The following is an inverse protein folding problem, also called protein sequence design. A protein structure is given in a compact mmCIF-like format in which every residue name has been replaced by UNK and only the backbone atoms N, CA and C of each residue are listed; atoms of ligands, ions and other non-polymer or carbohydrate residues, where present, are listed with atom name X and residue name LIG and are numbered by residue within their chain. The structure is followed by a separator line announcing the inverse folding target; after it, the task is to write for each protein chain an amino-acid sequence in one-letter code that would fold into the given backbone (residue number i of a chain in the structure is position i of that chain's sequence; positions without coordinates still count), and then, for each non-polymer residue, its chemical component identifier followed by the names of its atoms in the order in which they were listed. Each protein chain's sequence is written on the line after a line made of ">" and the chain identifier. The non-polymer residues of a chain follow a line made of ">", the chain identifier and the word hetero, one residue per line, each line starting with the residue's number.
data_IF_208731882466
#
_entry.id   IF_208731882466
#
_cell.length_a   1.000
_cell.length_b   1.000
_cell.length_c   1.000
_cell.angle_alpha   90.00
_cell.angle_beta   90.00
_cell.angle_gamma   90.00
#
_symmetry.space_group_name_H-M   'P 1'
#
loop_
_entity.id
_entity.type
_entity.pdbx_description
1 polymer ?
#
# COMPACT_ATOMS: atom_id res chain seq x y z
N UNK A 1 -9.03 1.27 18.87
CA UNK A 1 -7.55 0.79 18.53
C UNK A 1 -7.91 0.53 17.15
N UNK A 2 -6.80 1.03 16.24
CA UNK A 2 -6.61 1.43 14.75
C UNK A 2 -6.26 0.42 14.16
N UNK A 3 -7.32 -0.23 13.54
CA UNK A 3 -6.31 -1.42 12.53
C UNK A 3 -4.75 -1.47 12.10
N UNK A 4 -4.70 -1.92 12.35
CA UNK A 4 -2.98 -2.07 12.01
C UNK A 4 -3.06 -3.30 10.96
N UNK A 5 -2.55 -2.59 9.69
CA UNK A 5 -2.14 -4.15 8.33
C UNK A 5 -1.30 -4.47 8.62
N UNK A 6 -0.47 -4.63 9.51
CA UNK A 6 0.08 -5.40 9.73
C UNK A 6 -0.43 -6.71 10.62
N UNK A 7 -1.13 -6.76 11.41
CA UNK A 7 -1.91 -7.39 12.35
C UNK A 7 -3.18 -8.00 11.87
N UNK A 8 -3.74 -7.92 10.67
CA UNK A 8 -4.55 -8.23 9.52
C UNK A 8 -4.88 -10.05 10.07
N UNK A 9 -5.75 -10.43 10.70
CA UNK A 9 -6.08 -11.58 10.86
C UNK A 9 -5.39 -12.97 9.11
N UNK A 10 -5.31 -13.51 9.36
CA UNK A 10 -5.27 -14.79 8.04
C UNK A 10 -6.56 -15.04 8.09
N UNK A 11 -6.76 -14.87 6.74
CA UNK A 11 -8.28 -15.30 6.54
C UNK A 11 -7.91 -16.64 5.46
N UNK A 12 -8.64 -17.15 5.39
CA UNK A 12 -9.31 -18.61 4.04
C UNK A 12 -9.46 -17.57 3.00
N UNK A 13 -8.27 -17.60 2.37
CA UNK A 13 -8.30 -18.07 0.66
C UNK A 13 -8.81 -18.02 -0.05
N UNK A 14 -9.43 -17.41 -1.61
CA UNK A 14 -9.63 -18.51 -2.57
C UNK A 14 -9.25 -20.09 -2.42
N UNK A 15 -8.37 -20.07 -3.02
CA UNK A 15 -7.08 -21.14 -2.80
C UNK A 15 -7.22 -22.21 -1.16
N UNK A 16 -8.45 -22.00 -0.44
CA UNK A 16 -8.66 -22.55 0.49
C UNK A 16 -10.14 -23.42 0.03
N UNK A 17 -10.40 -22.97 -1.09
CA UNK A 17 -12.19 -23.53 -1.53
C UNK A 17 -12.01 -24.75 -2.48
N UNK A 18 -12.60 -26.09 -1.85
CA UNK A 18 -12.62 -26.87 -2.94
C UNK A 18 -13.12 -26.61 -4.28
N UNK A 19 -14.02 -25.60 -4.68
CA UNK A 19 -14.72 -25.48 -5.38
C UNK A 19 -13.75 -24.64 -6.86
N UNK A 20 -12.54 -24.07 -6.30
CA UNK A 20 -11.47 -23.37 -6.95
C UNK A 20 -10.91 -24.59 -7.51
N UNK A 21 -9.96 -25.40 -6.14
CA UNK A 21 -9.27 -26.07 -6.24
C UNK A 21 -9.49 -27.13 -7.61
N UNK A 22 -10.83 -27.53 -7.78
CA UNK A 22 -11.00 -28.47 -8.64
C UNK A 22 -11.33 -27.88 -10.00
N UNK A 23 -11.18 -26.79 -9.82
CA UNK A 23 -11.40 -26.15 -11.52
C UNK A 23 -9.77 -25.49 -11.97
N UNK A 24 -8.68 -25.82 -11.30
CA UNK A 24 -7.21 -25.44 -11.52
C UNK A 24 -6.89 -26.71 -12.24
N UNK A 25 -6.14 -27.08 -13.13
CA UNK A 25 -5.34 -27.72 -13.99
C UNK A 25 -4.67 -28.47 -12.73
N UNK A 26 -4.93 -29.83 -12.58
CA UNK A 26 -4.17 -30.86 -11.53
C UNK A 26 -2.99 -30.46 -11.45
N UNK A 27 -1.88 -30.72 -12.92
CA UNK A 27 -0.73 -30.14 -12.52
C UNK A 27 -0.22 -29.20 -11.71
N UNK A 28 -0.96 -27.89 -11.69
CA UNK A 28 -1.33 -26.62 -11.14
C UNK A 28 -1.00 -26.55 -9.83
N UNK A 29 -2.17 -27.75 -9.32
CA UNK A 29 -2.27 -27.62 -8.04
C UNK A 29 -1.22 -28.72 -7.17
N UNK A 30 -0.55 -29.62 -8.46
CA UNK A 30 0.60 -30.44 -8.05
C UNK A 30 1.82 -29.72 -7.49
N UNK A 31 1.72 -28.39 -8.78
CA UNK A 31 2.83 -27.61 -8.41
C UNK A 31 2.78 -26.64 -7.55
N UNK A 32 1.67 -26.39 -6.93
CA UNK A 32 1.28 -25.01 -5.57
C UNK A 32 1.78 -25.97 -4.48
N UNK A 33 1.58 -27.73 -4.25
CA UNK A 33 2.49 -28.38 -3.08
C UNK A 33 3.59 -28.72 -3.43
N UNK A 34 4.17 -28.42 -4.39
CA UNK A 34 5.59 -29.26 -5.06
C UNK A 34 6.49 -29.12 -3.75
N UNK A 35 6.57 -27.59 -2.98
CA UNK A 35 7.56 -27.64 -1.72
C UNK A 35 7.87 -28.76 -0.44
N UNK A 36 8.62 -29.35 -0.39
CA UNK A 36 8.32 -30.50 0.65
C UNK A 36 7.84 -29.82 2.03
N UNK A 37 8.37 -28.71 2.68
CA UNK A 37 7.22 -28.17 3.72
C UNK A 37 5.61 -28.37 3.46
N UNK A 38 5.19 -28.24 2.47
CA UNK A 38 3.74 -27.98 1.89
C UNK A 38 3.58 -29.46 2.25
N UNK A 39 4.03 -30.46 1.45
CA UNK A 39 3.58 -31.75 1.41
C UNK A 39 3.87 -32.33 2.36
N UNK A 40 4.84 -32.25 3.28
CA UNK A 40 4.90 -32.76 5.08
C UNK A 40 3.60 -32.43 5.62
N UNK A 41 3.41 -31.22 5.70
CA UNK A 41 1.88 -30.59 6.63
C UNK A 41 0.88 -30.82 6.15
N UNK A 42 0.39 -31.22 4.92
CA UNK A 42 -0.63 -32.12 4.24
C UNK A 42 -0.87 -33.59 4.52
N UNK A 43 0.70 -34.61 4.58
CA UNK A 43 0.63 -35.40 4.65
C UNK A 43 0.23 -35.67 6.45
N UNK A 44 1.15 -34.83 7.13
CA UNK A 44 0.77 -34.87 8.68
C UNK A 44 -0.82 -35.05 8.87
N UNK A 45 -1.37 -34.25 8.26
CA UNK A 45 -2.71 -34.57 8.40
C UNK A 45 -4.10 -35.34 7.74
N UNK A 46 -3.16 -36.30 6.81
CA UNK A 46 -4.07 -37.40 6.25
C UNK A 46 -4.03 -36.90 4.62
N UNK A 47 -3.27 -35.90 4.13
CA UNK A 47 -3.77 -35.76 3.24
C UNK A 47 -2.85 -35.62 1.95
N UNK A 48 -3.00 -36.90 1.33
CA UNK A 48 -1.75 -37.67 0.15
C UNK A 48 -2.31 -36.42 -1.37
N UNK A 49 -1.78 -36.01 -2.11
CA UNK A 49 -2.00 -36.06 -3.41
C UNK A 49 -1.22 -36.94 -4.26
N UNK A 50 -2.09 -37.17 -4.80
CA UNK A 50 -1.74 -38.35 -6.17
C UNK A 50 -0.95 -38.12 -6.94
N UNK A 51 0.01 -38.62 -7.82
CA UNK A 51 0.91 -37.97 -9.17
C UNK A 51 -0.31 -38.08 -10.53
N UNK A 52 -1.25 -38.83 -10.26
CA UNK A 52 -2.16 -38.71 -11.27
C UNK A 52 -3.24 -38.09 -11.04
N UNK A 53 -2.85 -36.88 -9.91
CA UNK A 53 -4.77 -36.25 -9.93
C UNK A 53 -5.71 -35.49 -10.96
N UNK A 54 -6.99 -36.09 -10.40
CA UNK A 54 -7.47 -35.50 -11.80
C UNK A 54 -8.37 -35.07 -11.40
N UNK A 55 -9.96 -34.67 -11.96
CA UNK A 55 -10.87 -33.92 -11.26
C UNK A 55 -11.73 -34.98 -10.20
N UNK A 56 -11.72 -35.90 -10.30
CA UNK A 56 -12.63 -37.00 -9.28
C UNK A 56 -12.00 -36.96 -7.84
N UNK A 57 -10.82 -35.98 -7.59
CA UNK A 57 -10.17 -35.89 -6.80
C UNK A 57 -10.91 -35.60 -5.29
N UNK A 58 -11.08 -35.77 -4.04
CA UNK A 58 -11.87 -35.14 -2.89
C UNK A 58 -11.18 -33.88 -2.41
N UNK A 59 -11.44 -32.62 -3.38
CA UNK A 59 -11.26 -31.43 -2.84
C UNK A 59 -11.90 -31.00 -1.80
N UNK A 60 -12.73 -31.58 -0.75
CA UNK A 60 -13.38 -31.21 0.48
C UNK A 60 -12.09 -30.96 1.71
N UNK A 61 -11.36 -32.73 2.36
CA UNK A 61 -10.33 -32.23 3.39
C UNK A 61 -9.15 -31.49 3.01
N UNK A 62 -8.62 -31.31 1.41
CA UNK A 62 -7.67 -30.69 1.36
C UNK A 62 -8.18 -28.95 1.74
N UNK A 63 -8.98 -28.89 1.15
CA UNK A 63 -9.92 -27.41 1.31
C UNK A 63 -9.71 -27.03 3.00
N UNK A 64 -10.49 -27.99 3.84
CA UNK A 64 -10.46 -27.74 5.18
C UNK A 64 -9.55 -27.80 5.75
N UNK A 65 -8.14 -27.92 5.53
CA UNK A 65 -6.77 -28.05 6.15
C UNK A 65 -6.27 -27.08 5.78
N UNK A 66 -6.18 -25.95 4.63
CA UNK A 66 -5.71 -24.96 4.05
C UNK A 66 -6.60 -23.69 4.67
N UNK A 67 -7.91 -24.07 5.23
CA UNK A 67 -8.86 -23.09 6.05
C UNK A 67 -8.50 -22.84 7.46
N UNK A 68 -7.51 -24.19 8.20
CA UNK A 68 -8.00 -24.20 9.55
C UNK A 68 -6.51 -24.15 9.50
N UNK A 69 -5.60 -22.75 9.60
CA UNK A 69 -4.06 -22.76 9.85
C UNK A 69 -4.41 -22.79 11.61
N UNK A 70 -3.18 -23.57 12.17
CA UNK A 70 -2.63 -24.04 13.38
C UNK A 70 -1.27 -23.53 13.15
N UNK A 71 -0.59 -23.54 14.79
CA UNK A 71 0.79 -23.12 15.08
C UNK A 71 2.04 -23.71 14.09
N UNK A 72 1.57 -24.85 13.99
CA UNK A 72 2.27 -25.56 13.12
C UNK A 72 2.14 -25.45 11.36
N UNK A 73 0.89 -24.85 11.27
CA UNK A 73 1.10 -24.11 9.45
C UNK A 73 2.63 -23.67 9.11
N UNK A 74 2.96 -24.32 8.16
CA UNK A 74 4.67 -23.40 7.22
C UNK A 74 3.85 -21.96 7.48
N UNK A 75 4.58 -21.22 7.86
CA UNK A 75 4.69 -19.77 7.50
C UNK A 75 4.89 -19.42 5.66
N UNK A 76 5.47 -19.86 5.19
CA UNK A 76 5.52 -20.27 3.63
C UNK A 76 4.25 -20.30 3.31
N UNK A 77 3.47 -21.36 3.03
CA UNK A 77 2.11 -21.95 2.82
C UNK A 77 1.30 -20.45 2.81
N UNK A 78 1.25 -20.10 3.99
CA UNK A 78 0.22 -18.87 4.96
C UNK A 78 0.87 -17.53 3.35
N UNK A 79 1.71 -17.10 3.48
CA UNK A 79 2.21 -16.56 2.76
C UNK A 79 1.67 -16.67 1.28
N UNK A 80 2.32 -17.69 0.34
CA UNK A 80 1.97 -17.84 -0.99
C UNK A 80 0.61 -18.10 -0.88
N UNK A 81 -0.29 -18.90 -0.19
CA UNK A 81 -1.96 -18.64 -0.29
C UNK A 81 -2.09 -16.56 -0.43
N UNK A 82 -1.91 -16.54 0.65
CA UNK A 82 -1.56 -14.92 0.51
C UNK A 82 -1.42 -14.48 -1.00
N UNK A 83 -0.77 -14.04 -1.53
CA UNK A 83 0.02 -13.65 -2.35
C UNK A 83 -0.90 -14.16 -3.69
N UNK A 84 -1.24 -15.80 -3.86
CA UNK A 84 -1.69 -16.27 -4.76
C UNK A 84 -2.86 -15.82 -5.21
N UNK A 85 -3.80 -15.40 -3.95
CA UNK A 85 -5.29 -15.10 -3.64
C UNK A 85 -5.53 -13.45 -4.02
N UNK A 86 -4.15 -12.81 -3.99
CA UNK A 86 -4.15 -11.18 -4.73
C UNK A 86 -3.64 -11.78 -6.02
N UNK A 87 -3.03 -12.16 -6.58
CA UNK A 87 -2.90 -12.44 -7.93
C UNK A 87 -3.94 -12.56 -8.93
N UNK A 88 -5.03 -13.97 -8.03
CA UNK A 88 -5.95 -14.29 -8.76
C UNK A 88 -7.36 -13.70 -8.83
N UNK A 89 -7.60 -12.39 -7.40
CA UNK A 89 -8.70 -11.63 -7.90
C UNK A 89 -8.38 -10.37 -8.54
N UNK A 90 -7.28 -10.22 -9.16
CA UNK A 90 -7.29 -9.23 -9.70
C UNK A 90 -8.00 -9.10 -11.04
N UNK A 91 -9.16 -9.51 -11.56
CA UNK A 91 -9.41 -9.71 -12.81
C UNK A 91 -9.45 -8.26 -13.59
N UNK A 92 -9.61 -7.25 -13.12
CA UNK A 92 -9.91 -5.95 -14.21
C UNK A 92 -8.66 -5.10 -14.10
N UNK A 93 -7.06 -5.59 -13.57
CA UNK A 93 -6.20 -4.93 -13.34
C UNK A 93 -5.07 -5.56 -14.01
N UNK A 94 -4.63 -6.53 -14.74
CA UNK A 94 -3.48 -6.95 -15.56
C UNK A 94 -2.96 -6.39 -16.31
N UNK A 95 -2.55 -5.17 -16.14
CA UNK A 95 -1.47 -4.31 -16.64
C UNK A 95 -0.36 -5.14 -16.55
N UNK A 96 0.13 -6.23 -16.44
CA UNK A 96 0.82 -6.99 -16.25
C UNK A 96 2.00 -5.94 -17.42
N UNK A 97 3.57 -5.96 -16.62
CA UNK A 97 4.55 -5.42 -17.17
C UNK A 97 5.46 -6.09 -18.53
N UNK A 98 5.57 -5.70 -19.29
CA UNK A 98 6.06 -6.47 -20.25
C UNK A 98 6.22 -7.38 -20.22
N UNK A 99 7.28 -7.82 -18.88
CA UNK A 99 7.88 -8.81 -18.58
C UNK A 99 6.69 -9.82 -17.76
N UNK A 100 5.63 -10.03 -17.50
CA UNK A 100 4.61 -10.75 -17.05
C UNK A 100 3.79 -11.15 -18.09
N UNK A 101 3.62 -10.32 -19.30
CA UNK A 101 2.64 -10.38 -20.07
C UNK A 101 3.55 -11.61 -21.17
N UNK A 102 4.79 -11.76 -21.39
CA UNK A 102 5.78 -12.60 -21.82
C UNK A 102 5.41 -13.83 -21.09
N UNK A 103 5.93 -13.90 -19.65
CA UNK A 103 5.59 -15.28 -19.10
C UNK A 103 3.90 -15.74 -18.72
N UNK A 104 3.39 -15.16 -19.13
CA UNK A 104 1.56 -15.44 -19.65
C UNK A 104 1.71 -15.76 -20.84
N UNK A 105 2.37 -15.60 -21.72
CA UNK A 105 2.38 -16.17 -23.35
C UNK A 105 3.33 -17.19 -23.29
N UNK A 106 4.42 -17.88 -22.79
CA UNK A 106 5.15 -18.91 -22.54
C UNK A 106 4.85 -20.05 -21.74
N UNK A 107 3.75 -19.64 -20.94
CA UNK A 107 3.25 -20.59 -19.65
C UNK A 107 2.16 -20.82 -19.90
N UNK A 108 1.08 -20.30 -20.42
CA UNK A 108 -0.28 -20.03 -20.13
C UNK A 108 -1.18 -20.95 -21.40
N UNK A 109 -1.76 -21.87 -21.18
CA UNK A 109 -1.94 -23.33 -21.96
C UNK A 109 -3.77 -22.64 -22.20
N UNK A 110 -4.09 -23.24 -23.46
CA UNK A 110 -5.50 -23.05 -23.44
C UNK A 110 -6.90 -23.93 -22.30
N UNK A 111 -7.42 -23.42 -21.98
CA UNK A 111 -8.68 -23.48 -20.85
C UNK A 111 -7.81 -23.28 -19.27
N UNK A 112 -6.63 -22.50 -19.07
CA UNK A 112 -6.14 -22.33 -18.23
C UNK A 112 -7.08 -21.44 -17.28
N UNK A 113 -6.76 -21.43 -16.05
CA UNK A 113 -7.77 -20.32 -14.76
C UNK A 113 -6.67 -19.20 -14.63
N UNK A 114 -6.87 -18.35 -14.29
CA UNK A 114 -6.44 -17.23 -13.35
C UNK A 114 -5.30 -17.71 -12.05
N UNK A 115 -5.86 -18.71 -11.56
CA UNK A 115 -5.24 -19.65 -10.57
C UNK A 115 -4.43 -20.59 -11.23
N UNK A 116 -4.66 -21.04 -11.90
CA UNK A 116 -3.22 -21.91 -12.80
C UNK A 116 -2.30 -20.80 -12.94
N UNK A 117 -2.72 -19.57 -13.79
CA UNK A 117 -0.95 -18.62 -14.18
C UNK A 117 -0.53 -18.19 -12.97
N UNK A 118 -1.66 -18.02 -11.81
CA UNK A 118 -1.07 -17.79 -10.36
C UNK A 118 0.23 -18.51 -9.85
N UNK A 119 -0.45 -19.37 -9.82
CA UNK A 119 0.44 -20.66 -9.17
C UNK A 119 2.33 -20.82 -10.17
N UNK A 120 1.90 -20.68 -11.26
CA UNK A 120 2.82 -20.92 -12.47
C UNK A 120 3.64 -20.08 -12.30
N UNK A 121 3.65 -18.53 -12.26
CA UNK A 121 4.41 -17.92 -11.68
C UNK A 121 4.94 -17.34 -10.83
N UNK A 122 4.39 -17.96 -9.70
CA UNK A 122 5.09 -17.97 -8.14
C UNK A 122 5.72 -19.20 -8.47
N UNK A 123 5.98 -19.80 -9.20
CA UNK A 123 7.03 -21.33 -9.29
C UNK A 123 7.99 -20.77 -9.95
N UNK A 124 7.50 -20.26 -11.20
CA UNK A 124 8.73 -19.90 -12.24
C UNK A 124 9.10 -18.80 -12.44
N UNK A 125 8.82 -17.79 -11.58
CA UNK A 125 9.28 -16.11 -11.55
C UNK A 125 8.68 -16.04 -10.25
N UNK A 126 9.51 -16.15 -8.95
CA UNK A 126 8.68 -15.97 -8.01
C UNK A 126 8.75 -14.20 -7.91
N UNK A 127 10.41 -13.66 -7.72
CA UNK A 127 10.35 -12.69 -7.93
C UNK A 127 9.70 -11.78 -8.73
N UNK A 128 8.34 -11.39 -10.23
CA UNK A 128 7.24 -11.24 -10.15
C UNK A 128 6.48 -11.03 -9.38
N UNK A 129 5.74 -12.25 -9.12
CA UNK A 129 4.89 -12.21 -7.74
C UNK A 129 4.68 -11.55 -6.69
N UNK A 130 6.03 -11.68 -6.10
CA UNK A 130 6.52 -10.50 -5.10
C UNK A 130 6.42 -8.83 -5.27
N UNK A 131 6.84 -8.90 -6.72
CA UNK A 131 6.86 -7.47 -7.20
C UNK A 131 5.73 -7.10 -7.48
N UNK A 132 4.55 -7.81 -7.56
CA UNK A 132 3.29 -7.25 -8.42
C UNK A 132 2.48 -7.70 -6.48
N UNK A 133 2.99 -8.28 -5.48
CA UNK A 133 2.81 -7.70 -4.01
C UNK A 133 2.73 -6.71 -3.24
N UNK A 134 3.77 -6.24 -3.88
CA UNK A 134 5.00 -4.75 -3.13
C UNK A 134 3.71 -4.00 -4.23
N UNK A 135 4.10 -3.50 -5.12
CA UNK A 135 2.96 -2.40 -5.87
C UNK A 135 1.76 -2.85 -5.29
N UNK A 136 0.86 -4.05 -4.77
CA UNK A 136 -0.71 -3.44 -4.07
C UNK A 136 -0.39 -2.89 -2.74
N UNK A 137 1.00 -3.38 -2.07
CA UNK A 137 0.88 -3.05 -0.68
C UNK A 137 1.05 -1.30 -0.97
N UNK A 138 1.87 -0.79 -1.79
CA UNK A 138 2.18 -0.02 -2.21
C UNK A 138 0.50 1.08 -1.91
N UNK A 139 -0.31 0.38 -2.80
CA UNK A 139 -1.95 1.06 -3.29
C UNK A 139 -2.59 1.15 -2.30
N UNK A 140 -2.34 -0.04 -1.25
CA UNK A 140 -3.06 -0.17 -0.11
C UNK A 140 -2.81 1.38 1.02
N UNK A 141 -1.41 1.94 1.05
CA UNK A 141 -0.89 3.34 1.67
C UNK A 141 -2.05 3.85 1.68
N UNK A 142 -2.68 4.81 3.08
CA UNK A 142 -3.02 5.48 2.94
C UNK A 142 -2.83 6.53 3.48
N UNK A 143 -1.56 7.06 3.74
CA UNK A 143 -1.20 7.90 4.07
C UNK A 143 0.30 8.51 4.05
N UNK A 144 1.02 9.53 3.32
CA UNK A 144 2.02 10.16 3.10
C UNK A 144 2.14 11.11 3.16
N UNK A 145 3.53 11.83 3.98
CA UNK A 145 3.51 13.04 4.08
C UNK A 145 4.91 13.32 2.91
N UNK A 146 4.37 14.56 2.38
CA UNK A 146 5.31 14.96 1.29
C UNK A 146 6.25 15.90 1.65
N UNK A 147 7.44 15.56 1.25
CA UNK A 147 8.73 16.61 1.71
C UNK A 147 8.87 16.69 0.04
N UNK A 148 9.56 18.38 -0.38
CA UNK A 148 10.60 18.62 -1.46
C UNK A 148 11.60 18.49 -1.05
N UNK A 149 12.38 18.40 -2.49
CA UNK A 149 14.31 18.61 -2.60
C UNK A 149 14.31 20.26 -2.60
N UNK A 150 15.56 20.25 -1.70
CA UNK A 150 15.99 21.25 -1.29
C UNK A 150 16.60 21.92 -2.57
N UNK A 151 16.44 23.29 -3.38
CA UNK A 151 16.52 23.73 -4.56
C UNK A 151 18.78 23.76 -4.44
N UNK A 152 19.01 23.32 -6.26
CA UNK A 152 20.32 22.97 -6.55
C UNK A 152 20.75 21.48 -5.88
N UNK A 153 20.11 20.83 -5.40
CA UNK A 153 21.10 19.85 -4.87
C UNK A 153 20.60 18.79 -6.40
N UNK A 154 21.16 17.51 -6.33
CA UNK A 154 21.31 16.68 -7.35
C UNK A 154 20.51 15.15 -7.29
N UNK A 155 19.89 14.59 -7.72
CA UNK A 155 19.27 13.32 -7.46
C UNK A 155 20.55 12.39 -7.71
N UNK A 156 20.26 11.61 -6.81
CA UNK A 156 21.82 10.28 -7.38
C UNK A 156 21.10 9.14 -7.56
N UNK A 157 21.48 8.21 -8.44
CA UNK A 157 20.46 7.16 -8.58
C UNK A 157 20.41 6.14 -7.35
N UNK A 158 19.22 4.79 -7.43
CA UNK A 158 19.30 3.91 -6.64
C UNK A 158 20.52 2.70 -7.09
N UNK A 159 21.64 3.12 -6.59
CA UNK A 159 22.64 2.19 -6.72
C UNK A 159 22.70 0.89 -5.36
N UNK A 160 23.08 -0.23 -5.72
CA UNK A 160 22.89 -1.43 -4.91
C UNK A 160 23.99 -1.18 -3.15
N UNK A 161 24.44 0.13 -3.50
CA UNK A 161 25.59 0.13 -2.44
C UNK A 161 24.96 1.68 -1.63
N UNK A 162 24.19 2.29 -2.51
CA UNK A 162 23.23 3.19 -1.85
C UNK A 162 22.52 2.34 -0.96
N UNK A 163 21.88 1.27 -1.18
CA UNK A 163 20.68 0.88 -0.82
C UNK A 163 21.23 -0.27 0.32
N UNK A 164 22.32 -0.52 -0.10
CA UNK A 164 23.23 -0.89 1.49
C UNK A 164 23.63 -0.22 2.57
N UNK A 165 23.78 1.01 1.90
CA UNK A 165 24.08 1.83 2.96
C UNK A 165 22.77 2.78 3.41
N UNK A 166 21.57 2.38 3.19
CA UNK A 166 20.23 2.42 3.86
C UNK A 166 20.20 1.48 4.80
N UNK A 167 20.17 0.29 4.43
CA UNK A 167 19.44 -0.24 5.20
C UNK A 167 20.74 -0.73 6.34
N UNK A 168 21.84 -0.13 6.53
CA UNK A 168 22.93 -0.06 7.33
C UNK A 168 22.19 1.12 8.59
N UNK A 169 22.43 2.20 7.95
CA UNK A 169 21.72 3.09 8.99
C UNK A 169 20.44 2.86 9.32
N UNK A 170 19.31 2.76 8.81
CA UNK A 170 18.62 2.52 9.17
C UNK A 170 18.40 0.98 10.34
N UNK A 171 19.16 0.09 10.12
CA UNK A 171 19.21 -0.76 11.07
C UNK A 171 19.80 -0.61 12.51
N UNK A 172 20.48 0.23 11.45
CA UNK A 172 21.36 0.97 13.66
C UNK A 172 20.48 1.95 14.14
N UNK A 173 19.59 2.74 13.62
CA UNK A 173 18.65 3.59 14.18
C UNK A 173 17.76 2.86 15.04
N UNK A 174 16.96 1.63 14.39
CA UNK A 174 15.87 1.08 14.77
C UNK A 174 16.52 0.02 15.77
N UNK A 175 17.73 -0.37 15.53
CA UNK A 175 18.25 -1.24 17.18
C UNK A 175 18.32 -0.29 18.53
N UNK A 176 18.85 1.21 18.27
CA UNK A 176 19.11 2.16 19.10
C UNK A 176 17.52 2.49 19.58
N UNK A 177 16.59 2.05 18.69
CA UNK A 177 14.97 2.50 19.13
C UNK A 177 14.55 1.24 20.11
N UNK A 178 14.90 0.33 20.11
CA UNK A 178 14.30 -0.93 20.41
C UNK A 178 13.53 -1.65 19.52
N UNK A 179 13.91 -1.72 18.09
CA UNK A 179 13.05 -2.27 17.27
C UNK A 179 14.04 -3.87 16.40
N UNK A 180 14.24 -4.05 15.62
CA UNK A 180 15.47 -5.11 15.54
C UNK A 180 16.62 -4.09 14.78
N UNK A 181 17.35 -5.21 14.56
CA UNK A 181 18.64 -4.75 13.59
C UNK A 181 18.90 -5.12 12.50
N UNK A 182 17.62 -5.39 11.89
CA UNK A 182 17.72 -5.62 10.86
C UNK A 182 16.73 -5.43 9.87
N UNK A 183 16.99 -4.55 8.63
CA UNK A 183 16.36 -3.82 8.25
C UNK A 183 16.53 -4.27 6.43
N UNK A 184 15.49 -4.39 5.88
CA UNK A 184 15.62 -4.63 4.37
C UNK A 184 15.17 -3.87 3.34
N UNK A 185 15.69 -3.11 2.41
CA UNK A 185 15.01 -2.47 1.67
C UNK A 185 14.98 -2.47 -0.18
N UNK A 186 13.57 -3.14 -0.32
CA UNK A 186 13.44 -3.02 -1.91
C UNK A 186 13.27 -2.11 -2.71
N UNK A 187 13.99 -1.98 -4.00
CA UNK A 187 13.19 -0.24 -4.95
C UNK A 187 12.74 -1.46 -5.53
N UNK A 188 11.52 -0.33 -6.69
CA UNK A 188 10.63 -0.62 -7.87
C UNK A 188 10.86 0.57 -8.68
N UNK A 189 10.76 0.50 -9.49
CA UNK A 189 10.98 1.94 -10.48
C UNK A 189 9.83 1.64 -11.61
N UNK A 190 8.97 2.84 -11.41
CA UNK A 190 8.07 2.79 -12.82
C UNK A 190 8.36 4.22 -13.44
N UNK A 191 6.72 4.52 -14.45
CA UNK A 191 7.41 5.65 -15.36
C UNK A 191 7.26 6.82 -14.54
N UNK A 192 6.64 6.75 -13.22
CA UNK A 192 6.35 7.68 -12.48
C UNK A 192 7.42 8.33 -10.98
N UNK A 193 8.53 7.37 -10.72
CA UNK A 193 9.08 7.36 -10.07
C UNK A 193 9.83 6.05 -9.56
N UNK A 194 10.49 6.31 -8.45
CA UNK A 194 11.14 5.33 -7.49
C UNK A 194 10.45 5.33 -6.24
N UNK A 195 9.75 4.15 -6.09
CA UNK A 195 9.34 3.48 -4.55
C UNK A 195 10.79 2.44 -4.01
N UNK A 196 10.64 2.41 -2.66
CA UNK A 196 11.46 1.88 -1.53
C UNK A 196 10.62 1.11 -0.46
N UNK A 197 10.51 -0.14 -0.59
CA UNK A 197 10.20 -0.47 0.23
C UNK A 197 10.63 -1.43 1.36
N UNK A 198 10.62 -0.21 2.52
CA UNK A 198 11.69 -0.60 4.10
C UNK A 198 10.44 -1.69 4.86
N UNK A 199 11.28 -2.86 5.01
CA UNK A 199 10.60 -3.77 5.75
C UNK A 199 11.44 -4.02 6.92
N UNK A 200 11.23 -4.06 8.14
CA UNK A 200 11.58 -4.34 9.74
C UNK A 200 10.88 -4.08 10.59
N UNK A 201 11.56 -4.66 11.55
CA UNK A 201 10.72 -5.17 13.00
C UNK A 201 10.07 -4.15 13.85
N UNK A 202 8.83 -4.00 14.35
CA UNK A 202 8.43 -2.91 15.15
C UNK A 202 8.68 -3.34 16.52
N UNK A 203 8.04 -2.68 17.81
CA UNK A 203 8.86 -2.76 18.89
C UNK A 203 8.24 -4.29 19.51
N UNK A 204 8.91 -4.80 20.26
CA UNK A 204 8.65 -6.24 21.08
C UNK A 204 7.05 -5.52 21.73
N UNK A 205 6.04 -6.64 21.19
CA UNK A 205 4.87 -6.59 21.89
C UNK A 205 4.66 -7.83 22.63
N UNK A 206 3.65 -7.97 23.78
CA UNK A 206 3.45 -9.28 24.63
C UNK A 206 2.14 -8.71 24.31
N UNK A 207 1.60 -10.65 23.57
CA UNK A 207 0.10 -10.86 22.83
C UNK A 207 -0.49 -12.26 23.93
N UNK A 208 -1.39 -11.99 24.63
CA UNK A 208 -2.08 -13.27 24.91
C UNK A 208 -2.23 -13.92 23.79
N UNK A 209 -2.52 -15.38 23.95
CA UNK A 209 -2.39 -16.19 22.75
C UNK A 209 -3.09 -17.42 23.56
N UNK A 210 -4.19 -17.89 22.53
CA UNK A 210 -4.49 -19.67 23.23
C UNK A 210 -3.88 -20.29 21.62
N UNK A 211 -3.25 -21.71 22.83
CA UNK A 211 -3.11 -22.32 22.44
C UNK A 211 -3.95 -23.62 22.07
N UNK A 212 -3.40 -24.44 20.89
CA UNK A 212 -4.16 -25.57 20.33
C UNK A 212 -4.65 -26.64 21.45
N UNK A 213 -4.15 -26.43 22.22
CA UNK A 213 -5.08 -27.38 23.24
C UNK A 213 -5.98 -26.44 24.48
N UNK A 214 -6.17 -24.88 24.25
CA UNK A 214 -7.03 -24.33 24.91
C UNK A 214 -6.18 -23.54 25.41
N UNK A 215 -5.33 -23.76 26.44
CA UNK A 215 -4.49 -23.43 27.23
C UNK A 215 -4.09 -21.89 26.97
N UNK A 216 -4.17 -20.85 28.28
CA UNK A 216 -3.72 -19.63 28.01
C UNK A 216 -2.33 -19.08 27.96
N UNK A 217 -1.24 -18.93 27.36
CA UNK A 217 -0.19 -18.29 26.89
C UNK A 217 0.24 -16.86 26.51
N UNK A 218 1.44 -16.47 27.00
CA UNK A 218 1.78 -15.08 27.07
C UNK A 218 3.26 -15.05 25.41
N UNK A 219 2.81 -14.82 24.55
CA UNK A 219 4.27 -14.77 23.59
C UNK A 219 4.92 -13.34 23.36
N UNK A 220 5.93 -13.30 23.45
CA UNK A 220 6.80 -11.96 23.24
C UNK A 220 6.91 -12.22 21.58
N UNK A 221 6.41 -10.83 20.89
CA UNK A 221 6.74 -11.28 18.97
C UNK A 221 7.10 -9.43 18.54
N UNK A 222 7.60 -9.59 17.85
CA UNK A 222 8.13 -8.62 16.73
C UNK A 222 6.84 -8.57 15.73
N UNK A 223 6.36 -7.27 15.83
CA UNK A 223 5.95 -7.80 14.29
C UNK A 223 6.43 -6.87 13.29
N UNK A 224 6.30 -7.63 12.21
CA UNK A 224 7.00 -7.38 10.89
C UNK A 224 5.92 -5.82 10.54
N UNK A 225 6.89 -4.87 9.87
CA UNK A 225 6.43 -3.20 9.45
C UNK A 225 6.82 -3.58 7.64
N UNK A 226 6.38 -2.96 7.07
CA UNK A 226 6.50 -2.55 6.04
C UNK A 226 6.01 -0.78 5.75
N UNK A 227 6.98 -0.20 5.84
CA UNK A 227 7.15 1.61 5.48
C UNK A 227 7.64 1.40 3.97
N UNK A 228 6.74 2.93 3.07
CA UNK A 228 6.68 2.91 2.04
C UNK A 228 7.52 4.25 1.54
N UNK A 229 8.24 4.55 0.89
CA UNK A 229 9.07 5.85 0.29
C UNK A 229 8.67 5.93 -0.93
N UNK A 230 8.54 6.82 -1.61
CA UNK A 230 8.38 7.24 -3.18
C UNK A 230 8.97 8.43 -3.21
N UNK A 231 9.75 7.85 -4.12
CA UNK A 231 10.41 9.42 -5.46
C UNK A 231 9.68 9.86 -6.16
N UNK A 232 9.57 10.74 -6.55
CA UNK A 232 8.81 11.47 -7.72
C UNK A 232 9.20 11.98 -8.20
N UNK A 233 9.81 11.75 -9.64
CA UNK A 233 10.89 11.62 -10.96
C UNK A 233 10.49 13.31 -11.18
N UNK A 234 9.28 13.44 -11.88
CA UNK A 234 8.42 14.78 -12.16
C UNK A 234 8.36 16.13 -11.26
N UNK A 235 8.14 15.82 -10.22
CA UNK A 235 7.86 17.28 -9.18
C UNK A 235 9.42 17.17 -8.27
N UNK A 236 10.50 16.41 -8.24
CA UNK A 236 11.38 16.30 -7.45
C UNK A 236 10.47 15.80 -5.81
N UNK A 237 9.08 14.94 -5.59
CA UNK A 237 9.11 15.00 -4.14
C UNK A 237 9.04 13.17 -3.33
N UNK A 238 9.59 13.59 -2.27
CA UNK A 238 9.45 12.33 -1.63
C UNK A 238 8.22 12.11 -1.23
N UNK A 239 7.48 11.01 -0.99
CA UNK A 239 6.21 10.48 -0.24
C UNK A 239 6.27 9.61 0.86
N UNK A 240 6.64 9.99 2.19
CA UNK A 240 6.80 8.93 3.16
C UNK A 240 6.19 8.28 3.78
N UNK A 241 6.03 7.33 3.83
CA UNK A 241 4.67 6.50 4.48
C UNK A 241 5.70 5.75 5.96
N UNK A 242 4.82 6.19 7.31
CA UNK A 242 5.50 5.21 8.27
C UNK A 242 4.73 5.88 9.84
N UNK A 243 5.17 4.71 10.72
CA UNK A 243 4.31 4.86 11.89
C UNK A 243 4.96 5.87 12.67
N UNK A 244 3.97 7.36 12.81
CA UNK A 244 5.26 8.11 14.03
C UNK A 244 6.14 9.25 13.33
N UNK A 245 6.26 10.21 13.75
CA UNK A 245 7.44 11.66 13.27
C UNK A 245 8.68 10.90 13.60
N UNK A 246 9.00 10.53 14.33
CA UNK A 246 10.56 10.18 14.93
C UNK A 246 11.00 9.50 13.55
N UNK A 247 9.93 8.39 13.27
CA UNK A 247 10.56 7.20 11.94
C UNK A 247 10.70 7.98 10.68
N UNK A 248 9.38 8.67 10.30
CA UNK A 248 9.59 9.41 9.36
C UNK A 248 10.84 10.39 9.31
N UNK A 249 10.78 11.40 10.13
CA UNK A 249 12.38 11.88 10.16
C UNK A 249 13.32 11.76 9.75
N UNK A 250 13.96 10.16 10.10
CA UNK A 250 14.88 8.96 10.07
C UNK A 250 14.96 9.05 8.51
N UNK A 251 13.67 8.11 8.03
CA UNK A 251 13.71 8.41 6.52
C UNK A 251 14.07 9.37 5.63
N UNK A 252 13.65 10.26 6.08
CA UNK A 252 13.67 12.09 5.56
C UNK A 252 15.51 12.56 5.41
N UNK A 253 15.77 11.75 6.66
CA UNK A 253 17.33 12.20 6.75
C UNK A 253 18.10 11.05 6.43
N UNK A 254 17.94 9.75 6.20
CA UNK A 254 18.71 9.15 5.45
C UNK A 254 18.62 8.92 4.27
N UNK A 255 17.39 9.17 3.67
CA UNK A 255 17.20 8.90 2.07
C UNK A 255 17.55 10.87 1.67
N UNK A 256 17.66 12.02 2.47
CA UNK A 256 18.47 12.61 1.47
C UNK A 256 19.56 13.11 1.64
N UNK A 257 20.59 12.11 2.67
CA UNK A 257 22.22 12.39 2.81
C UNK A 257 22.49 11.53 1.53
N UNK A 258 21.88 10.17 0.93
CA UNK A 258 21.94 9.42 0.01
C UNK A 258 21.96 9.30 -1.23
N UNK A 259 20.84 10.44 -1.23
CA UNK A 259 20.05 10.43 -2.40
C UNK A 259 20.25 11.68 -2.86
N UNK A 260 20.79 12.38 -1.99
CA UNK A 260 21.36 14.38 -2.19
C UNK A 260 22.22 14.87 -1.78
N UNK A 261 23.49 14.11 -1.01
CA UNK A 261 24.55 14.51 -0.84
C UNK A 261 24.39 14.99 1.22
N UNK A 262 22.93 14.74 1.56
CA UNK A 262 22.78 15.95 2.89
C UNK A 262 21.61 15.30 3.72
N UNK A 263 21.91 15.12 5.04
CA UNK A 263 20.56 14.55 5.84
C UNK A 263 19.37 15.90 5.72
N UNK A 264 19.36 16.81 5.18
CA UNK A 264 18.70 18.35 5.55
C UNK A 264 17.81 18.29 4.03
N UNK A 265 18.30 17.84 3.08
CA UNK A 265 17.54 18.00 1.72
C UNK A 265 16.45 17.66 1.28
N UNK A 266 15.47 16.92 2.44
CA UNK A 266 14.10 16.93 2.12
C UNK A 266 13.08 17.77 3.15
N UNK A 267 12.42 18.99 3.03
CA UNK A 267 12.08 19.73 2.93
C UNK A 267 10.37 19.14 3.58
N UNK A 268 9.29 19.64 4.75
CA UNK A 268 8.16 19.79 4.02
C UNK A 268 7.73 20.27 3.32
N UNK A 269 6.66 19.77 2.53
CA UNK A 269 6.28 20.48 1.38
C UNK A 269 4.79 20.84 1.50
N UNK A 270 4.25 21.95 0.74
CA UNK A 270 2.48 22.01 1.29
C UNK A 270 1.83 21.78 0.02
N UNK A 271 1.75 19.89 0.03
CA UNK A 271 1.14 20.15 -1.47
C UNK A 271 -0.26 20.23 -1.36
N UNK A 272 -0.98 20.12 -0.24
CA UNK A 272 -2.27 20.53 -0.09
C UNK A 272 -3.43 21.69 0.26
N UNK A 273 -4.09 21.83 0.07
CA UNK A 273 -4.55 23.25 0.06
C UNK A 273 -6.11 23.61 0.02
N UNK A 274 -6.97 23.69 0.74
CA UNK A 274 -8.71 23.97 1.02
C UNK A 274 -8.82 25.48 0.79
N UNK A 275 -8.00 26.27 -0.06
CA UNK A 275 -8.64 27.51 -0.62
C UNK A 275 -9.60 27.42 -1.81
N UNK A 276 -9.42 25.95 -2.51
CA UNK A 276 -10.46 26.04 -3.17
C UNK A 276 -11.82 26.20 -2.74
N UNK A 277 -12.39 25.89 -1.59
CA UNK A 277 -13.44 26.35 -0.70
C UNK A 277 -14.22 26.91 -0.57
N UNK A 278 -13.60 28.17 -1.27
CA UNK A 278 -13.53 29.66 -0.41
C UNK A 278 -14.76 30.10 -1.91
N UNK A 279 -14.14 29.46 -3.30
CA UNK A 279 -15.34 29.66 -4.17
C UNK A 279 -16.20 28.74 -4.55
N UNK A 280 -16.69 28.52 -3.16
CA UNK A 280 -17.67 27.63 -2.96
C UNK A 280 -17.86 26.20 -3.54
N UNK A 281 -18.98 25.63 -4.34
CA UNK A 281 -19.67 24.88 -4.68
C UNK A 281 -18.99 24.54 -6.01
N UNK A 282 -18.48 25.42 -6.55
CA UNK A 282 -18.10 25.37 -8.24
C UNK A 282 -16.20 24.92 -8.44
N UNK A 283 -15.91 25.06 -6.83
CA UNK A 283 -14.17 24.02 -6.73
C UNK A 283 -14.28 22.53 -7.02
N UNK A 284 -15.76 21.93 -6.84
CA UNK A 284 -15.82 20.36 -6.90
C UNK A 284 -16.62 19.93 -8.11
N UNK A 285 -16.40 21.07 -9.54
CA UNK A 285 -17.12 21.14 -10.70
C UNK A 285 -16.19 19.29 -11.00
N UNK A 286 -16.89 18.42 -11.99
CA UNK A 286 -16.51 17.23 -12.27
C UNK A 286 -16.75 17.02 -13.91
N UNK A 287 -17.11 18.33 -14.60
CA UNK A 287 -17.53 18.21 -16.14
C UNK A 287 -16.75 17.35 -17.10
N UNK A 288 -15.54 17.47 -16.90
CA UNK A 288 -14.33 16.98 -17.24
C UNK A 288 -13.57 16.25 -16.49
N UNK A 289 -13.86 14.51 -17.30
CA UNK A 289 -12.68 13.89 -16.06
C UNK A 289 -13.46 12.39 -16.34
N UNK A 290 -12.90 11.80 -15.24
CA UNK A 290 -13.23 10.32 -15.03
C UNK A 290 -14.21 10.42 -13.82
N UNK A 291 -13.92 11.59 -12.86
CA UNK A 291 -14.81 11.40 -11.70
C UNK A 291 -16.57 12.51 -12.16
N UNK A 292 -17.23 11.43 -11.96
CA UNK A 292 -18.56 11.93 -11.86
C UNK A 292 -19.52 12.75 -10.89
N UNK A 293 -19.01 13.02 -9.77
CA UNK A 293 -19.36 13.53 -8.77
C UNK A 293 -19.16 13.86 -7.91
N UNK A 294 -18.67 15.11 -7.23
CA UNK A 294 -17.49 15.08 -6.08
C UNK A 294 -18.62 16.15 -5.01
N UNK A 295 -18.63 15.75 -3.55
CA UNK A 295 -19.43 16.00 -2.77
C UNK A 295 -18.81 16.36 -1.68
N UNK A 296 -18.35 17.61 -1.04
CA UNK A 296 -18.22 18.06 0.19
C UNK A 296 -18.88 17.39 1.60
N UNK A 297 -18.67 16.69 2.41
CA UNK A 297 -19.19 15.47 3.43
C UNK A 297 -19.17 16.34 4.79
N UNK A 298 -17.47 16.60 4.85
CA UNK A 298 -17.38 17.52 6.07
C UNK A 298 -16.47 18.38 6.34
N UNK A 299 -16.06 20.11 6.60
CA UNK A 299 -15.34 20.69 6.42
C UNK A 299 -15.20 21.08 8.47
N UNK A 300 -13.47 20.95 8.79
CA UNK A 300 -13.12 21.84 10.20
C UNK A 300 -12.45 23.07 9.81
N UNK A 301 -13.19 24.42 10.49
CA UNK A 301 -12.74 25.59 10.32
C UNK A 301 -11.86 25.71 11.52
N UNK A 302 -11.13 26.31 11.43
CA UNK A 302 -10.49 27.39 13.10
C UNK A 302 -10.96 28.53 13.02
N UNK A 303 -11.07 29.28 13.89
CA UNK A 303 -11.45 30.86 13.99
C UNK A 303 -9.98 31.51 14.77
N UNK A 304 -10.31 32.91 15.17
CA UNK A 304 -9.17 33.43 15.21
C UNK A 304 -8.96 33.04 16.98
N UNK A 305 -10.14 33.12 17.54
CA UNK A 305 -9.75 32.29 18.66
C UNK A 305 -9.05 30.93 19.25
N UNK A 306 -9.09 30.17 17.72
CA UNK A 306 -8.48 28.71 17.97
C UNK A 306 -9.60 27.59 18.18
N UNK A 307 -10.70 28.22 18.73
CA UNK A 307 -11.48 27.57 18.37
C UNK A 307 -11.94 26.84 17.03
N UNK A 308 -12.38 25.46 16.91
CA UNK A 308 -12.66 24.66 15.82
C UNK A 308 -14.14 24.49 15.85
N UNK A 309 -14.80 24.73 14.29
CA UNK A 309 -15.79 24.49 14.45
C UNK A 309 -15.66 23.25 13.22
N UNK A 310 -16.62 21.98 13.08
CA UNK A 310 -16.77 20.85 12.29
C UNK A 310 -18.38 20.99 11.96
N UNK A 311 -18.22 21.19 10.38
CA UNK A 311 -20.00 21.31 9.52
C UNK A 311 -19.71 19.66 9.10
N UNK A 312 -21.40 19.04 9.23
CA UNK A 312 -21.19 18.06 8.56
C UNK A 312 -22.58 17.64 8.25
N UNK A 313 -22.60 17.24 7.00
CA UNK A 313 -23.88 17.47 6.46
C UNK A 313 -24.51 16.48 4.90
N UNK A 314 -25.52 16.42 4.60
CA UNK A 314 -25.81 16.56 2.43
C UNK A 314 -24.93 17.46 2.05
N UNK A 315 -25.30 18.65 2.19
CA UNK A 315 -24.75 20.32 1.78
C UNK A 315 -24.13 20.83 2.83
N UNK A 316 -22.98 20.37 2.79
CA UNK A 316 -22.12 21.64 3.56
C UNK A 316 -21.76 22.95 3.08
N UNK A 317 -21.88 22.80 2.14
CA UNK A 317 -22.01 24.35 1.26
C UNK A 317 -22.68 25.15 2.01
N UNK A 318 -24.19 24.94 2.23
CA UNK A 318 -25.23 26.00 2.54
C UNK A 318 -24.78 26.33 3.75
N UNK A 319 -24.21 25.00 4.81
CA UNK A 319 -24.58 25.80 6.09
C UNK A 319 -22.65 26.03 5.87
N UNK A 320 -21.79 26.30 5.34
CA UNK A 320 -20.41 26.86 5.05
C UNK A 320 -20.80 28.38 4.89
N UNK A 321 -21.51 29.09 3.95
CA UNK A 321 -22.01 30.14 3.56
C UNK A 321 -22.69 31.22 4.41
N UNK A 322 -23.24 30.00 5.50
CA UNK A 322 -23.83 31.05 6.55
C UNK A 322 -22.68 31.28 7.74
N UNK A 323 -21.97 30.46 7.83
CA UNK A 323 -20.96 29.70 9.05
C UNK A 323 -19.59 30.93 8.84
N UNK A 324 -19.17 30.75 7.61
CA UNK A 324 -18.09 30.99 7.32
C UNK A 324 -17.55 32.60 7.16
N UNK A 325 -16.30 33.14 8.04
CA UNK A 325 -15.82 34.17 7.95
C UNK A 325 -14.45 34.34 7.17
N UNK A 326 -13.77 35.15 6.37
CA UNK A 326 -12.54 34.94 5.77
C UNK A 326 -11.39 35.43 6.91
N UNK A 327 -11.57 35.45 8.00
CA UNK A 327 -11.28 35.06 9.03
C UNK A 327 -10.45 34.33 9.64
N UNK A 328 -11.71 33.43 9.40
CA UNK A 328 -11.34 31.89 9.29
C UNK A 328 -10.24 30.96 8.77
N UNK A 329 -9.99 29.76 9.08
CA UNK A 329 -9.12 28.96 8.72
C UNK A 329 -9.70 27.55 8.49
N UNK A 330 -9.32 27.34 6.84
CA UNK A 330 -9.49 25.73 6.80
C UNK A 330 -8.47 24.50 7.26
N UNK A 331 -9.03 24.14 8.20
CA UNK A 331 -7.92 22.72 8.91
C UNK A 331 -8.27 21.49 8.10
N UNK A 332 -9.40 20.90 8.25
CA UNK A 332 -9.74 19.38 7.24
C UNK A 332 -11.03 19.84 5.96
N UNK A 333 -10.80 19.29 5.36
CA UNK A 333 -11.95 18.45 4.89
C UNK A 333 -12.14 17.34 4.07
N UNK A 334 -13.47 16.42 4.01
CA UNK A 334 -13.71 15.27 3.73
C UNK A 334 -14.47 15.29 2.06
N UNK A 335 -13.96 14.98 1.10
CA UNK A 335 -14.64 15.17 -0.10
C UNK A 335 -15.01 13.41 -0.54
N UNK A 336 -16.29 13.20 -0.68
CA UNK A 336 -16.68 11.82 -1.06
C UNK A 336 -17.18 12.03 -2.48
N UNK A 337 -15.89 11.22 -3.53
CA UNK A 337 -15.57 11.46 -4.91
C UNK A 337 -16.53 10.08 -5.73
N UNK A 338 -17.39 10.19 -6.67
CA UNK A 338 -17.88 9.19 -7.35
C UNK A 338 -16.91 8.74 -8.88
N UNK A 339 -15.91 7.86 -8.73
CA UNK A 339 -15.19 7.77 -9.65
C UNK A 339 -16.23 6.70 -11.10
N UNK A 340 -15.66 6.55 -12.43
CA UNK A 340 -17.28 6.38 -13.07
C UNK A 340 -16.11 4.91 -13.28
N UNK A 341 -16.88 3.75 -13.35
CA UNK A 341 -16.65 1.62 -13.15
C UNK A 341 -16.60 1.46 -12.19
N UNK A 342 -16.11 2.45 -10.86
CA UNK A 342 -15.97 2.00 -9.50
C UNK A 342 -17.24 1.97 -8.33
N UNK A 343 -17.29 0.97 -7.70
CA UNK A 343 -18.46 0.98 -6.50
C UNK A 343 -17.41 0.66 -5.36
N UNK A 344 -17.41 1.34 -4.30
CA UNK A 344 -18.43 1.94 -3.70
C UNK A 344 -17.60 3.30 -4.07
N UNK A 345 -18.30 5.09 -3.13
CA UNK A 345 -17.49 5.71 -3.47
C UNK A 345 -16.38 5.71 -2.98
N UNK A 346 -15.52 6.49 -3.36
CA UNK A 346 -14.19 7.50 -2.81
C UNK A 346 -14.27 8.01 -1.53
N UNK A 347 -13.71 8.24 -0.28
CA UNK A 347 -13.72 9.59 0.37
C UNK A 347 -12.55 9.66 0.73
N UNK A 348 -11.94 10.68 0.49
CA UNK A 348 -10.69 11.57 1.06
C UNK A 348 -10.48 12.65 1.65
N UNK A 349 -10.03 12.82 2.89
CA UNK A 349 -9.65 13.52 3.68
C UNK A 349 -8.59 14.40 3.56
N UNK A 350 -8.31 15.66 3.14
CA UNK A 350 -7.55 16.76 3.23
C UNK A 350 -7.22 17.42 4.51
N UNK A 351 -5.74 17.04 4.76
CA UNK A 351 -5.27 18.24 6.20
C UNK A 351 -4.31 18.88 5.38
N UNK A 352 -4.32 20.20 5.16
CA UNK A 352 -3.19 20.79 4.79
C UNK A 352 -1.92 21.10 6.01
N UNK A 353 -2.29 21.56 7.11
CA UNK A 353 -1.13 21.40 8.05
C UNK A 353 -0.38 20.30 8.14
N UNK A 354 -1.03 19.48 7.96
CA UNK A 354 0.17 17.95 8.24
C UNK A 354 0.34 17.47 6.73
N UNK A 355 0.18 18.33 5.61
CA UNK A 355 0.26 18.12 4.13
C UNK A 355 -0.26 16.58 4.06
N UNK A 356 -1.31 16.05 4.39
CA UNK A 356 -1.96 14.87 4.61
C UNK A 356 -2.88 14.67 3.93
N UNK A 357 -2.96 13.26 3.07
CA UNK A 357 -4.09 13.28 2.56
C UNK A 357 -4.86 11.59 2.97
N UNK A 358 -5.83 11.60 3.81
CA UNK A 358 -6.19 9.97 3.70
C UNK A 358 -7.04 9.33 3.10
N UNK A 359 -7.34 8.39 3.03
CA UNK A 359 -8.63 7.97 1.74
C UNK A 359 -7.95 6.66 0.98
N UNK A 360 -8.99 6.37 -0.29
CA UNK A 360 -8.09 6.37 -1.44
C UNK A 360 -7.62 6.85 -2.41
N UNK A 361 -6.38 7.97 -1.66
CA UNK A 361 -5.51 8.74 -2.86
C UNK A 361 -4.77 8.22 -3.66
N UNK A 362 -4.51 7.51 -3.83
CA UNK A 362 -3.63 6.36 -4.55
C UNK A 362 -3.99 6.16 -6.12
N UNK A 363 -5.30 6.82 -5.98
CA UNK A 363 -5.99 6.15 -7.43
C UNK A 363 -5.52 7.58 -8.40
N UNK A 364 -4.77 7.55 -9.65
CA UNK A 364 -4.33 8.33 -10.42
C UNK A 364 -5.37 9.31 -10.82
N UNK A 365 -6.83 8.83 -11.02
CA UNK A 365 -7.92 9.94 -11.65
C UNK A 365 -8.00 10.82 -10.27
N UNK A 366 -7.81 10.28 -9.05
CA UNK A 366 -8.21 11.72 -7.61
C UNK A 366 -6.96 12.03 -7.86
N UNK A 367 -5.67 11.92 -7.43
CA UNK A 367 -4.47 13.04 -7.79
C UNK A 367 -4.79 14.00 -9.04
N UNK A 368 -4.97 13.67 -10.46
CA UNK A 368 -5.66 14.60 -11.46
C UNK A 368 -6.64 15.33 -10.90
N UNK A 369 -7.71 15.01 -10.64
CA UNK A 369 -8.37 15.82 -9.77
C UNK A 369 -8.31 16.96 -9.24
N UNK A 370 -7.21 16.30 -7.91
CA UNK A 370 -7.10 17.24 -6.95
C UNK A 370 -6.21 18.60 -7.82
N UNK A 371 -5.14 18.19 -8.35
CA UNK A 371 -4.39 18.84 -9.21
C UNK A 371 -5.45 19.72 -9.99
N UNK A 372 -6.63 19.19 -10.62
CA UNK A 372 -7.19 19.79 -11.51
C UNK A 372 -8.06 21.37 -10.76
N UNK A 373 -8.31 20.72 -9.46
CA UNK A 373 -9.31 21.29 -8.67
C UNK A 373 -8.79 22.63 -7.84
N UNK A 374 -6.98 22.57 -7.73
CA UNK A 374 -6.66 22.98 -7.17
C UNK A 374 -6.30 22.92 -5.44
N UNK A 375 -6.89 21.74 -5.03
CA UNK A 375 -6.65 21.03 -3.77
C UNK A 375 -5.33 20.52 -3.77
N UNK A 376 -4.56 20.18 -4.76
CA UNK A 376 -2.93 19.93 -4.74
C UNK A 376 -2.75 21.04 -5.40
N UNK A 377 -1.52 21.95 -4.47
CA UNK A 377 -0.89 22.93 -5.40
C UNK A 377 0.53 21.89 -6.62
N UNK A 378 0.30 21.73 -7.43
CA UNK A 378 1.75 21.44 -8.34
C UNK A 378 2.68 22.67 -8.37
N UNK A 379 4.11 22.52 -7.70
CA UNK A 379 4.82 23.39 -7.47
C UNK A 379 5.48 23.22 -9.01
N UNK A 380 5.22 23.81 -9.97
CA UNK A 380 6.11 23.90 -11.26
C UNK A 380 7.30 24.09 -10.73
N UNK A 381 8.34 23.35 -11.40
CA UNK A 381 9.55 23.10 -11.29
C UNK A 381 9.76 24.60 -11.60
N UNK A 382 11.01 25.24 -10.46
CA UNK A 382 10.99 26.75 -10.21
C UNK A 382 11.82 27.05 -11.96
N UNK A 383 10.45 27.76 -13.05
CA UNK A 383 11.50 28.36 -13.73
C UNK A 383 12.47 29.00 -13.95
N UNK A 384 13.82 28.33 -14.62
CA UNK A 384 15.06 29.43 -14.33
C UNK A 384 14.40 30.89 -14.61
N UNK A 385 14.27 31.59 -13.81
CA UNK A 385 14.45 32.93 -13.38
C UNK A 385 15.98 33.67 -13.99
N UNK A 386 15.73 33.36 -15.77
CA UNK A 386 17.03 34.20 -16.59
C UNK A 386 17.00 35.11 -16.05
N UNK A 387 18.26 35.42 -15.41
CA UNK A 387 19.46 36.50 -14.59
C UNK A 387 19.36 37.15 -15.98
N UNK A 388 18.83 37.91 -16.96
CA UNK A 388 18.96 39.08 -17.42
C UNK A 388 20.11 40.65 -17.23
#
# INVERSE_FOLDING_TARGET
>A
MRNDPAMAAVRPTCFCRPDLLRRMKPACVLLLFAPASHRKYLADRGIVLPEDLDESYDFVPLGLVLSNHRSDTPPQLVEELELLAMIANSQSTFHFEEECQEIVRQHMEDGETFADLAVKILRHAPHIAWKEFDRRALKCQRAFESYSVAAGLTDLPPTDERIGSIETLLSAWFEKNARTSSCRVRTQEDADGISFIVRHGDLLNRMGVIADDGSSESKLLRPERLDLIHFRKKSREWLISGVGDRIKDEYRRAFGLLFHGTANALSPSRRYSLEPLIHGKSCLDCRTGPISLAVLKSVTLQTQSGQLITIKGADVFASLGELYSPEMRFIEATIALKVVGRRPQVKITIRPEHNKITGTSNIPVVEAWLETTGFCITHAPAALLDIA
#
